data_IF_359738073398
#
_entry.id   IF_359738073398
#
_cell.length_a   1.000
_cell.length_b   1.000
_cell.length_c   1.000
_cell.angle_alpha   90.00
_cell.angle_beta   90.00
_cell.angle_gamma   90.00
#
_symmetry.space_group_name_H-M   'P 1'
#
loop_
_entity.id
_entity.type
_entity.pdbx_description
1 polymer ?
#
# COMPACT_ATOMS: atom_id res chain seq x y z
N UNK A 1 1.08 23.26 -0.18
CA UNK A 1 1.50 22.41 1.22
C UNK A 1 2.59 21.11 1.21
N UNK A 2 2.81 20.72 2.21
CA UNK A 2 4.14 19.42 2.30
C UNK A 2 3.66 17.92 2.22
N UNK A 3 2.29 18.60 2.81
CA UNK A 3 1.27 17.51 2.82
C UNK A 3 0.70 16.91 1.65
N UNK A 4 0.51 18.02 0.42
CA UNK A 4 0.09 18.09 -0.34
C UNK A 4 0.87 17.40 -1.76
N UNK A 5 2.69 17.47 -1.24
CA UNK A 5 3.34 17.43 -1.86
C UNK A 5 3.66 15.62 -1.86
N UNK A 6 3.82 15.31 -0.51
CA UNK A 6 3.76 13.96 -0.06
C UNK A 6 3.05 13.00 -0.92
N UNK A 7 1.74 13.65 -0.77
CA UNK A 7 0.65 12.50 -1.56
C UNK A 7 0.88 12.56 -3.11
N UNK A 8 1.03 13.59 -3.46
CA UNK A 8 1.19 13.05 -5.07
C UNK A 8 2.45 12.59 -5.34
N UNK A 9 3.44 12.55 -4.44
CA UNK A 9 4.76 11.84 -5.12
C UNK A 9 4.27 10.81 -4.97
N UNK A 10 3.97 10.21 -3.38
CA UNK A 10 3.33 8.72 -2.89
C UNK A 10 2.41 7.83 -3.82
N UNK A 11 1.28 8.71 -4.36
CA UNK A 11 0.47 8.31 -5.40
C UNK A 11 1.05 8.15 -6.35
N UNK A 12 2.13 8.65 -7.60
CA UNK A 12 3.13 8.46 -8.61
C UNK A 12 3.55 7.57 -8.05
N UNK A 13 4.53 7.10 -7.56
CA UNK A 13 5.00 5.78 -6.55
C UNK A 13 4.30 4.23 -7.01
N UNK A 14 3.11 4.54 -6.58
CA UNK A 14 1.91 3.71 -6.20
C UNK A 14 1.56 3.09 -7.62
N UNK A 15 1.24 4.52 -8.44
CA UNK A 15 0.66 3.75 -9.50
C UNK A 15 2.16 3.05 -10.86
N UNK A 16 3.19 4.23 -10.80
CA UNK A 16 4.17 3.26 -11.28
C UNK A 16 4.69 1.97 -11.10
N UNK A 17 4.91 1.66 -9.95
CA UNK A 17 4.98 0.56 -9.19
C UNK A 17 4.07 -1.03 -9.09
N UNK A 18 2.71 -0.22 -8.68
CA UNK A 18 1.78 -1.17 -8.12
C UNK A 18 0.06 -0.52 -9.39
N UNK A 19 0.38 0.28 -9.75
CA UNK A 19 -1.41 1.01 -10.28
C UNK A 19 -1.00 -0.05 -11.51
N UNK A 20 -0.73 -0.80 -11.97
CA UNK A 20 -0.59 -1.16 -13.32
C UNK A 20 -1.48 -2.66 -13.08
N UNK A 21 -1.49 -3.53 -11.89
CA UNK A 21 -1.63 -4.53 -11.48
C UNK A 21 -3.05 -4.46 -10.35
N UNK A 22 -2.81 -3.49 -9.78
CA UNK A 22 -3.88 -2.92 -8.59
C UNK A 22 -4.82 -1.64 -9.16
N UNK A 23 -5.69 -1.72 -9.99
CA UNK A 23 -6.38 -1.39 -10.44
C UNK A 23 -7.71 -2.21 -10.81
N UNK A 24 -8.91 -1.29 -11.41
CA UNK A 24 -10.32 -2.23 -11.54
C UNK A 24 -10.41 -2.90 -12.95
N UNK A 25 -9.52 -2.82 -13.86
CA UNK A 25 -9.19 -4.16 -14.57
C UNK A 25 -7.70 -4.70 -14.42
N UNK A 26 -6.66 -4.55 -13.53
CA UNK A 26 -5.46 -5.08 -13.75
C UNK A 26 -5.17 -6.61 -12.99
N UNK A 27 -4.65 -7.24 -12.94
CA UNK A 27 -4.50 -8.78 -12.86
C UNK A 27 -4.86 -8.68 -11.37
N UNK A 28 -4.64 -7.57 -10.31
CA UNK A 28 -4.94 -7.73 -9.01
C UNK A 28 -6.63 -7.38 -8.63
N UNK A 29 -7.45 -6.91 -9.49
CA UNK A 29 -8.88 -6.65 -9.47
C UNK A 29 -9.61 -6.91 -8.57
N UNK A 30 -9.38 -8.45 -8.11
CA UNK A 30 -10.13 -9.29 -7.20
C UNK A 30 -9.91 -8.89 -6.01
N UNK A 31 -8.32 -8.38 -5.89
CA UNK A 31 -8.20 -7.71 -4.19
C UNK A 31 -9.07 -6.80 -3.95
N UNK A 32 -10.39 -6.23 -5.10
CA UNK A 32 -10.15 -4.56 -4.53
C UNK A 32 -9.56 -3.56 -4.15
N UNK A 33 -8.27 -4.03 -4.27
CA UNK A 33 -6.75 -2.93 -4.00
C UNK A 33 -6.36 -2.14 -5.21
N UNK A 34 -6.67 -0.80 -5.05
CA UNK A 34 -6.37 0.48 -6.06
C UNK A 34 -5.15 1.25 -6.65
N UNK A 35 -4.16 0.93 -6.36
CA UNK A 35 -3.35 1.85 -6.42
C UNK A 35 -2.49 3.00 -7.35
N UNK A 36 -3.79 2.78 -8.41
CA UNK A 36 -3.62 3.67 -9.79
C UNK A 36 -3.68 5.28 -9.03
N UNK A 37 -3.36 6.36 -9.82
CA UNK A 37 -3.36 7.82 -9.54
C UNK A 37 -4.78 8.03 -9.37
N UNK A 38 -6.10 7.76 -10.03
CA UNK A 38 -7.38 8.25 -9.61
C UNK A 38 -7.72 7.21 -8.77
N UNK A 39 -7.32 6.77 -7.69
CA UNK A 39 -7.73 6.30 -6.79
C UNK A 39 -8.37 7.33 -5.76
N UNK A 40 -9.83 6.85 -5.17
CA UNK A 40 -10.04 7.65 -4.46
C UNK A 40 -9.72 7.44 -3.19
N UNK A 41 -9.57 8.24 -1.84
CA UNK A 41 -8.64 7.98 -0.70
C UNK A 41 -9.41 7.16 -0.03
N UNK A 42 -10.12 6.01 0.10
CA UNK A 42 -11.15 4.85 0.70
C UNK A 42 -10.68 4.10 0.59
N UNK A 43 -11.50 2.73 1.34
CA UNK A 43 -11.11 1.28 1.65
C UNK A 43 -10.49 1.02 0.02
N UNK A 44 -10.83 1.44 -0.99
CA UNK A 44 -10.11 0.78 -2.33
C UNK A 44 -9.11 1.33 -2.17
N UNK A 45 -8.23 2.36 -1.89
CA UNK A 45 -7.20 2.60 -1.35
C UNK A 45 -6.06 1.36 -0.45
N UNK A 46 -6.74 1.12 -0.20
CA UNK A 46 -6.17 0.12 0.59
C UNK A 46 -6.21 0.76 2.57
N UNK A 47 -7.27 2.08 2.81
CA UNK A 47 -7.18 2.63 3.97
C UNK A 47 -8.26 2.01 4.72
N UNK A 48 -7.90 1.08 6.20
CA UNK A 48 -8.57 0.50 6.76
C UNK A 48 -9.18 -1.02 6.15
N UNK A 49 -8.53 -1.34 5.29
CA UNK A 49 -8.93 -1.98 3.97
C UNK A 49 -8.64 -3.44 5.04
N UNK A 50 -9.09 -4.39 5.29
CA UNK A 50 -8.67 -5.57 5.24
C UNK A 50 -8.35 -6.39 4.01
N UNK A 51 -7.06 -7.41 4.25
CA UNK A 51 -7.10 -8.21 3.11
C UNK A 51 -7.65 -9.62 2.56
N UNK A 52 -8.11 -9.34 1.33
CA UNK A 52 -8.88 -10.21 0.77
C UNK A 52 -7.76 -11.51 0.19
N UNK A 53 -6.96 -11.41 -0.44
CA UNK A 53 -6.14 -12.55 -1.08
C UNK A 53 -4.92 -12.04 -1.34
N UNK A 54 -3.94 -11.47 0.68
CA UNK A 54 -2.77 -11.48 0.76
C UNK A 54 -1.97 -13.02 1.06
N UNK A 55 -2.75 -14.12 1.64
CA UNK A 55 -1.98 -15.02 2.31
C UNK A 55 -0.78 -14.54 3.36
N UNK A 56 0.31 -15.35 3.11
CA UNK A 56 1.59 -14.82 4.01
C UNK A 56 1.91 -13.62 3.47
N UNK A 57 1.31 -13.19 2.70
CA UNK A 57 2.02 -11.35 2.05
C UNK A 57 0.96 -10.41 3.40
N UNK A 58 0.50 -10.64 4.14
CA UNK A 58 0.10 -9.95 4.96
C UNK A 58 1.47 -9.95 6.38
N UNK A 59 2.09 -10.02 6.65
CA UNK A 59 2.66 -10.71 7.86
C UNK A 59 1.73 -10.14 8.96
N UNK A 60 0.88 -10.80 9.68
CA UNK A 60 0.18 -10.76 10.13
C UNK A 60 -1.04 -9.49 10.28
N UNK A 61 -0.38 -8.92 9.34
CA UNK A 61 -0.95 -7.14 9.79
C UNK A 61 -2.68 -7.69 9.23
N UNK A 62 -3.51 -6.56 9.92
CA UNK A 62 -5.15 -6.67 9.88
C UNK A 62 -5.33 -5.57 8.66
N UNK A 63 -4.77 -4.86 8.00
CA UNK A 63 -4.98 -3.95 6.93
C UNK A 63 -3.94 -3.43 5.80
N UNK A 64 -4.34 -3.39 4.90
CA UNK A 64 -3.36 -2.82 3.75
C UNK A 64 -2.96 -1.04 3.99
N UNK A 65 -3.40 -0.65 4.71
CA UNK A 65 -2.95 0.64 5.26
C UNK A 65 -3.50 1.40 6.56
N UNK A 66 -2.89 1.35 7.55
CA UNK A 66 -3.41 1.52 9.01
C UNK A 66 -3.25 3.42 9.16
N UNK A 67 -3.72 4.17 8.87
CA UNK A 67 -3.37 5.57 8.89
C UNK A 67 -2.36 5.87 10.39
N UNK A 68 -1.40 6.84 9.93
CA UNK A 68 -0.74 7.08 10.92
C UNK A 68 0.32 6.00 11.60
N UNK A 69 0.38 4.89 11.01
CA UNK A 69 0.61 3.76 11.61
C UNK A 69 1.53 2.65 10.43
N UNK A 70 2.80 3.26 9.68
CA UNK A 70 3.27 2.80 8.71
C UNK A 70 3.73 0.97 8.73
N UNK A 71 4.40 0.93 10.29
CA UNK A 71 4.57 -0.35 10.90
C UNK A 71 3.82 -1.13 11.01
N UNK A 72 2.43 -1.34 10.83
CA UNK A 72 1.32 -1.83 10.88
C UNK A 72 0.44 -2.22 9.72
N UNK A 73 0.80 -1.49 8.88
CA UNK A 73 0.65 -1.41 7.10
C UNK A 73 0.96 -2.80 6.75
N UNK A 74 0.16 -3.78 5.62
CA UNK A 74 0.47 -4.69 4.98
C UNK A 74 1.60 -4.49 3.73
N UNK A 75 0.85 -2.76 3.03
CA UNK A 75 1.73 -2.00 2.01
C UNK A 75 3.09 -1.76 2.30
N UNK A 76 3.50 -1.31 3.63
CA UNK A 76 4.59 -1.17 4.07
C UNK A 76 5.60 -2.89 3.51
N UNK A 77 4.65 -3.26 4.27
CA UNK A 77 5.10 -4.96 4.68
C UNK A 77 6.07 -5.76 3.29
N UNK A 78 5.24 -5.63 2.11
CA UNK A 78 5.50 -5.92 1.28
C UNK A 78 6.12 -5.19 0.46
N UNK A 79 6.44 -4.25 0.67
CA UNK A 79 7.52 -3.05 -0.12
C UNK A 79 8.81 -3.15 0.50
N UNK A 80 8.97 -3.64 1.56
CA UNK A 80 10.31 -4.17 2.70
C UNK A 80 10.93 -5.61 2.93
N UNK A 81 10.18 -6.13 2.43
CA UNK A 81 10.23 -7.70 2.55
C UNK A 81 11.35 -8.12 1.07
N UNK A 82 12.25 -8.89 0.91
CA UNK A 82 12.90 -9.62 -0.02
C UNK A 82 12.25 -11.05 -1.01
N UNK A 83 11.45 -11.41 0.41
CA UNK A 83 11.12 -12.74 0.45
C UNK A 83 9.78 -13.13 -0.95
N UNK A 84 10.30 -13.95 -2.14
CA UNK A 84 9.71 -14.29 -2.91
C UNK A 84 8.14 -14.83 -2.51
N UNK A 85 7.08 -14.18 -3.47
CA UNK A 85 6.04 -14.92 -2.74
C UNK A 85 5.24 -13.70 -1.86
N UNK A 86 5.51 -12.87 -0.87
CA UNK A 86 5.42 -11.99 -0.21
C UNK A 86 5.56 -10.65 -0.94
N UNK A 87 6.78 -10.30 -1.16
CA UNK A 87 7.37 -9.49 -1.71
C UNK A 87 6.75 -8.36 -2.77
N UNK A 88 6.15 -7.04 -2.85
CA UNK A 88 5.70 -6.35 -3.98
C UNK A 88 7.10 -5.30 -4.33
N UNK A 89 6.67 -4.85 -5.76
CA UNK A 89 6.18 -5.35 -6.88
C UNK A 89 6.62 -6.76 -6.75
N UNK A 90 6.60 -8.10 -7.87
CA UNK A 90 7.01 -8.94 -7.59
C UNK A 90 7.53 -9.03 -8.78
N UNK A 91 7.43 -8.45 -10.18
CA UNK A 91 8.06 -7.93 -11.20
C UNK A 91 9.18 -6.71 -11.27
N UNK A 92 10.34 -6.97 -11.86
CA UNK A 92 11.24 -6.07 -11.93
C UNK A 92 11.79 -5.41 -10.55
N UNK A 93 12.12 -6.14 -9.91
CA UNK A 93 12.21 -5.76 -8.04
C UNK A 93 13.00 -6.86 -7.48
N UNK A 94 14.79 -5.87 -8.32
CA UNK A 94 16.04 -6.92 -7.61
C UNK A 94 16.12 -6.86 -5.73
N UNK A 95 15.96 -6.10 -4.92
CA UNK A 95 16.05 -5.68 -3.96
C UNK A 95 15.24 -4.96 -3.20
N UNK A 96 15.11 -4.24 -2.00
CA UNK A 96 14.40 -3.38 -1.31
C UNK A 96 14.62 -1.49 -1.65
N UNK A 97 13.85 -1.08 -2.75
CA UNK A 97 13.97 0.20 -2.92
C UNK A 97 13.30 1.09 -1.82
N UNK A 98 14.97 1.53 -1.01
CA UNK A 98 14.79 2.11 -0.31
C UNK A 98 14.48 3.89 0.25
N UNK A 99 14.48 4.29 -0.71
CA UNK A 99 13.93 5.57 -1.59
C UNK A 99 12.06 5.60 -1.59
N UNK A 100 11.58 3.90 -1.98
CA UNK A 100 10.33 4.25 -2.62
C UNK A 100 9.39 3.86 -1.29
N UNK A 101 10.54 2.88 0.06
CA UNK A 101 9.62 2.27 1.34
C UNK A 101 9.67 3.45 2.13
N UNK A 102 10.66 4.50 2.05
CA UNK A 102 10.89 5.51 3.07
C UNK A 102 9.63 6.23 2.37
N UNK A 103 9.09 7.06 1.48
CA UNK A 103 8.08 7.76 0.99
C UNK A 103 6.93 7.10 1.15
N UNK A 104 6.56 5.58 0.92
CA UNK A 104 5.34 5.45 1.73
C UNK A 104 5.63 5.38 3.16
N UNK A 105 6.17 4.69 3.61
CA UNK A 105 6.06 4.95 5.42
C UNK A 105 5.84 6.56 5.38
N UNK A 106 6.21 7.61 5.11
CA UNK A 106 6.21 9.59 5.71
C UNK A 106 4.77 9.52 5.18
N UNK A 107 4.29 8.68 3.79
CA UNK A 107 3.31 9.21 3.47
C UNK A 107 1.71 8.67 4.86
N UNK A 108 1.93 7.95 5.21
CA UNK A 108 1.22 6.57 5.52
C UNK A 108 1.18 7.41 7.28
N UNK A 109 2.54 7.72 7.75
CA UNK A 109 2.63 8.82 8.65
C UNK A 109 2.14 9.40 8.76
N UNK A 110 1.89 10.24 7.54
CA UNK A 110 0.67 11.75 7.89
C UNK A 110 -0.44 11.96 7.31
N UNK A 111 -1.01 10.86 7.42
CA UNK A 111 -2.78 10.54 7.48
C UNK A 111 -2.91 10.32 9.42
N UNK A 112 -4.20 10.86 9.15
CA UNK A 112 -5.01 10.83 10.35
C UNK A 112 -6.25 9.91 10.21
N UNK A 113 -6.61 9.17 11.61
CA UNK A 113 -7.32 8.43 11.74
C UNK A 113 -6.75 7.13 12.48
N UNK A 114 -8.17 6.37 12.69
CA UNK A 114 -7.54 4.99 13.37
C UNK A 114 -8.58 3.50 12.52
N UNK A 115 -7.65 2.79 12.91
CA UNK A 115 -8.97 1.20 11.93
C UNK A 115 -9.49 0.89 13.13
N UNK A 116 -10.19 1.21 13.95
CA UNK A 116 -11.11 1.00 14.81
C UNK A 116 -12.04 0.40 14.48
N UNK A 117 -12.00 -1.29 14.80
CA UNK A 117 -13.39 -1.85 14.50
C UNK A 117 -14.43 -1.97 15.09
N UNK A 118 -15.67 -1.65 14.84
CA UNK A 118 -16.74 -1.60 15.38
C UNK A 118 -17.42 -2.62 15.66
N UNK A 119 -17.05 -2.84 16.72
CA UNK A 119 -17.81 -4.46 17.11
C UNK A 119 -18.95 -4.35 17.01
#
# INVERSE_FOLDING_TARGET
DAKEGINARARAYLDINCGHCHNTKGAANTTALHLNMGAPADLHLGLCKPPVAAGRGTGDFKFDIVPGKPDESILVYRVSTDETGVMMPESGRKSVQREGLGLIKNWIAAWQGSCEQKS
#
